data_IF_982203007898
#
_entry.id   IF_982203007898
#
_cell.length_a   1.000
_cell.length_b   1.000
_cell.length_c   1.000
_cell.angle_alpha   90.00
_cell.angle_beta   90.00
_cell.angle_gamma   90.00
#
_symmetry.space_group_name_H-M   'P 1'
#
loop_
_entity.id
_entity.type
_entity.pdbx_description
1 polymer ?
#
# COMPACT_ATOMS: atom_id res chain seq x y z
N UNK A 1 -2.42 3.90 19.73
CA UNK A 1 -2.23 3.79 18.62
C UNK A 1 -1.71 4.44 17.40
N UNK A 2 -0.72 3.46 17.08
CA UNK A 2 0.44 3.86 15.81
C UNK A 2 -0.11 3.40 14.19
N UNK A 3 -0.14 4.35 13.16
CA UNK A 3 -0.08 4.53 12.06
C UNK A 3 1.08 4.56 11.39
N UNK A 4 1.32 3.24 10.46
CA UNK A 4 2.73 3.07 9.50
C UNK A 4 2.38 3.07 8.12
N UNK A 5 1.24 3.54 7.72
CA UNK A 5 0.53 2.80 6.54
C UNK A 5 1.69 3.63 5.59
N UNK A 6 1.82 4.97 5.48
CA UNK A 6 2.95 5.19 3.79
C UNK A 6 4.34 5.62 4.82
N UNK A 7 4.50 5.00 5.92
CA UNK A 7 5.62 5.70 6.61
C UNK A 7 6.91 4.43 6.78
N UNK A 8 7.83 5.21 5.92
CA UNK A 8 9.04 3.93 5.81
C UNK A 8 9.87 4.09 6.44
N UNK A 9 9.50 3.52 7.79
CA UNK A 9 9.91 2.75 9.14
C UNK A 9 10.55 1.03 8.66
N UNK A 10 11.58 1.38 8.05
CA UNK A 10 11.94 -0.21 7.83
C UNK A 10 13.36 -0.70 8.08
N UNK A 11 14.19 0.31 8.92
CA UNK A 11 15.45 -0.14 9.17
C UNK A 11 15.69 -0.10 10.87
N UNK A 12 15.72 -1.10 11.62
CA UNK A 12 16.10 -1.19 13.08
C UNK A 12 16.88 -0.02 13.56
N UNK A 13 17.41 0.53 12.63
CA UNK A 13 18.33 2.08 13.92
C UNK A 13 16.85 3.15 13.84
N UNK A 14 16.18 3.25 12.70
CA UNK A 14 15.10 4.37 12.44
C UNK A 14 13.75 3.99 13.52
N UNK A 15 13.51 2.84 13.80
CA UNK A 15 12.28 2.60 14.07
C UNK A 15 12.29 2.66 15.68
N UNK A 16 14.05 2.22 16.11
CA UNK A 16 14.30 2.64 17.41
C UNK A 16 14.76 3.97 17.59
N UNK A 17 15.40 5.08 16.82
CA UNK A 17 14.83 6.01 17.40
C UNK A 17 13.73 7.04 16.97
N UNK A 18 12.56 6.42 16.52
CA UNK A 18 11.39 6.85 16.74
C UNK A 18 10.56 5.93 17.71
N UNK A 19 10.66 4.53 17.96
CA UNK A 19 10.63 4.81 19.50
C UNK A 19 11.35 5.37 20.75
N UNK A 20 12.33 5.82 20.67
CA UNK A 20 13.27 6.58 21.65
C UNK A 20 12.45 7.91 21.85
N UNK A 21 12.11 8.64 20.75
CA UNK A 21 11.23 9.91 20.74
C UNK A 21 10.34 10.01 21.06
N UNK A 22 9.29 8.61 20.83
CA UNK A 22 7.60 8.93 20.90
C UNK A 22 7.12 7.70 21.79
N UNK A 23 7.97 7.28 22.25
CA UNK A 23 7.44 6.05 23.23
C UNK A 23 6.80 4.67 22.90
N UNK A 24 5.92 4.42 23.46
CA UNK A 24 5.40 2.72 23.01
C UNK A 24 4.13 3.04 22.84
N UNK A 25 3.63 1.60 22.20
CA UNK A 25 2.24 1.89 21.27
C UNK A 25 1.56 0.49 21.28
N UNK A 26 -0.21 0.60 22.23
CA UNK A 26 -0.37 -0.67 22.53
C UNK A 26 -1.06 -1.54 20.78
N UNK A 27 -1.31 -0.45 19.87
CA UNK A 27 -1.84 -0.94 18.87
C UNK A 27 -1.00 -0.22 17.58
N UNK A 28 -0.46 -1.44 16.62
CA UNK A 28 0.51 -0.86 15.38
C UNK A 28 -0.34 -1.38 14.20
N UNK A 29 -0.97 -0.20 13.06
CA UNK A 29 -1.68 -0.39 11.80
C UNK A 29 -0.15 -0.43 11.04
N UNK A 30 0.11 -1.46 10.24
CA UNK A 30 1.00 -1.48 9.19
C UNK A 30 0.37 -2.55 7.79
N UNK A 31 1.21 -1.45 7.29
CA UNK A 31 0.96 -2.47 5.71
C UNK A 31 1.59 -3.81 6.00
N UNK A 32 0.79 -4.58 4.72
CA UNK A 32 1.05 -6.51 5.06
C UNK A 32 1.17 -7.01 3.80
N UNK A 33 1.11 -5.85 2.46
CA UNK A 33 1.41 -6.17 0.94
C UNK A 33 1.83 -5.51 0.00
N UNK A 34 2.07 -6.12 -1.01
CA UNK A 34 2.65 -4.58 -2.09
C UNK A 34 1.23 -4.08 -2.40
N UNK A 35 1.80 -3.15 -2.72
CA UNK A 35 0.23 -2.17 -3.93
C UNK A 35 1.12 -1.47 -5.23
N UNK A 36 2.61 -1.66 -5.61
CA UNK A 36 2.85 -0.86 -6.12
C UNK A 36 3.81 -2.12 -7.33
N UNK A 37 3.83 -1.50 -8.40
CA UNK A 37 4.87 -2.80 -9.54
C UNK A 37 6.03 -3.08 -9.19
N UNK A 38 5.66 -4.31 -9.41
CA UNK A 38 7.19 -5.37 -8.81
C UNK A 38 7.30 -6.04 -10.26
N UNK A 39 7.86 -5.61 -11.34
CA UNK A 39 8.72 -6.12 -12.22
C UNK A 39 7.32 -6.49 -13.27
N UNK A 40 7.86 -7.49 -14.26
CA UNK A 40 7.23 -8.13 -15.57
C UNK A 40 6.52 -9.24 -15.22
N UNK A 41 5.60 -10.24 -15.50
CA UNK A 41 5.29 -11.18 -15.42
C UNK A 41 6.17 -12.27 -15.57
N UNK A 42 7.47 -11.95 -16.27
CA UNK A 42 8.50 -13.37 -15.59
C UNK A 42 9.10 -12.91 -13.94
N UNK A 43 8.63 -11.73 -13.84
CA UNK A 43 10.04 -11.75 -12.43
C UNK A 43 8.59 -12.02 -11.07
N UNK A 44 8.58 -13.24 -11.25
CA UNK A 44 7.68 -13.57 -10.38
C UNK A 44 8.53 -13.54 -8.72
N UNK A 45 9.90 -14.23 -8.83
CA UNK A 45 10.62 -14.14 -7.70
C UNK A 45 10.59 -12.61 -6.90
N UNK A 46 10.62 -11.62 -7.66
CA UNK A 46 11.01 -10.35 -7.20
C UNK A 46 9.54 -9.78 -6.27
N UNK A 47 8.61 -10.76 -6.98
CA UNK A 47 7.11 -10.26 -6.13
C UNK A 47 6.89 -11.15 -5.15
N UNK A 48 7.84 -12.30 -4.99
CA UNK A 48 7.55 -12.78 -3.91
C UNK A 48 8.43 -12.21 -2.52
N UNK A 49 9.62 -11.99 -2.90
CA UNK A 49 10.62 -11.28 -2.20
C UNK A 49 9.87 -9.87 -1.62
N UNK A 50 9.25 -8.95 -2.43
CA UNK A 50 8.40 -8.41 -1.68
C UNK A 50 7.15 -8.22 -1.13
N UNK A 51 6.91 -9.15 -1.32
CA UNK A 51 5.86 -10.30 -0.42
C UNK A 51 6.35 -10.18 1.19
N UNK A 52 7.27 -10.91 1.40
CA UNK A 52 8.33 -11.18 1.66
C UNK A 52 8.70 -10.11 3.17
N UNK A 53 9.32 -9.25 2.12
CA UNK A 53 9.28 -8.20 2.92
C UNK A 53 8.42 -7.67 3.59
N UNK A 54 7.48 -7.16 3.14
CA UNK A 54 6.46 -6.66 4.04
C UNK A 54 5.91 -7.53 5.51
N UNK A 55 5.92 -8.78 5.44
CA UNK A 55 6.11 -9.82 6.59
C UNK A 55 6.96 -9.11 7.60
N UNK A 56 8.15 -9.25 7.09
CA UNK A 56 9.50 -9.03 8.17
C UNK A 56 9.69 -7.80 8.51
N UNK A 57 8.81 -6.63 7.68
CA UNK A 57 8.85 -5.52 8.15
C UNK A 57 8.02 -5.59 9.32
N UNK A 58 6.46 -6.28 9.41
CA UNK A 58 5.52 -6.23 10.53
C UNK A 58 6.40 -6.66 11.63
N UNK A 59 6.63 -7.85 11.65
CA UNK A 59 7.45 -8.41 12.19
C UNK A 59 8.97 -7.48 12.97
N UNK A 60 9.29 -6.67 12.46
CA UNK A 60 10.54 -6.09 13.21
C UNK A 60 10.24 -5.04 13.63
N UNK A 61 8.83 -4.28 13.53
CA UNK A 61 8.43 -3.17 13.60
C UNK A 61 7.54 -3.27 14.97
N UNK A 62 6.84 -4.32 15.18
CA UNK A 62 5.86 -5.10 16.27
C UNK A 62 6.87 -5.42 17.34
N UNK A 63 8.27 -5.89 16.86
CA UNK A 63 9.53 -6.19 18.41
C UNK A 63 9.55 -5.35 18.75
N UNK A 64 10.11 -4.44 17.83
CA UNK A 64 11.08 -2.87 18.31
C UNK A 64 9.74 -1.75 19.16
N UNK A 65 9.13 -2.10 18.78
CA UNK A 65 7.68 -1.11 18.89
C UNK A 65 7.14 -1.40 20.53
N UNK A 66 7.85 -2.64 20.96
CA UNK A 66 6.50 -3.35 21.63
C UNK A 66 5.15 -3.24 21.99
N UNK A 67 4.97 -3.03 20.44
CA UNK A 67 3.56 -3.43 20.73
C UNK A 67 2.46 -4.10 20.97
N UNK A 68 1.42 -4.28 22.08
CA UNK A 68 0.14 -5.22 22.67
C UNK A 68 -0.09 -6.19 21.39
N UNK A 69 -0.68 -5.25 20.63
CA UNK A 69 -1.83 -5.77 19.05
C UNK A 69 -1.00 -5.11 17.91
N UNK A 70 -0.91 -6.12 16.76
CA UNK A 70 -0.95 -5.88 15.52
C UNK A 70 -2.30 -5.95 14.72
N UNK A 71 -2.58 -4.66 13.94
CA UNK A 71 -3.35 -4.73 12.47
C UNK A 71 -2.84 -4.61 11.40
N UNK A 72 -2.88 -5.87 10.54
CA UNK A 72 -2.71 -5.45 9.34
C UNK A 72 -3.70 -4.75 8.55
N UNK A 73 -3.12 -3.70 8.12
CA UNK A 73 -3.55 -2.41 7.12
C UNK A 73 -3.45 -1.90 5.81
N UNK A 74 -4.68 -1.48 5.44
CA UNK A 74 -3.97 -0.86 4.08
C UNK A 74 -3.42 -1.45 2.81
N UNK A 75 -3.28 -2.74 2.91
CA UNK A 75 -2.68 -3.60 1.72
C UNK A 75 -3.73 -4.84 1.57
N UNK A 76 -5.47 -4.68 1.63
CA UNK A 76 -6.42 -5.18 1.35
C UNK A 76 -6.24 -5.33 -0.60
N UNK A 77 -5.38 -5.57 -1.30
CA UNK A 77 -5.24 -5.24 -2.75
C UNK A 77 -5.25 -6.15 -3.48
N UNK A 78 -5.72 -6.17 -4.92
CA UNK A 78 -6.13 -6.75 -6.05
C UNK A 78 -5.72 -6.06 -7.06
N UNK A 79 -5.14 -6.74 -8.34
CA UNK A 79 -4.60 -6.14 -9.72
C UNK A 79 -5.44 -6.85 -10.41
N UNK A 80 -6.98 -5.67 -10.49
CA UNK A 80 -7.88 -5.95 -11.44
C UNK A 80 -7.68 -5.78 -12.80
N UNK A 81 -6.78 -4.88 -13.43
CA UNK A 81 -6.66 -4.54 -14.61
C UNK A 81 -5.79 -6.07 -15.33
N UNK A 82 -6.05 -6.60 -16.40
CA UNK A 82 -5.28 -7.27 -17.40
C UNK A 82 -3.79 -6.88 -17.62
N UNK A 83 -3.12 -6.22 -17.64
CA UNK A 83 -2.28 -5.66 -17.70
C UNK A 83 -1.28 -6.52 -16.72
N UNK A 84 -1.83 -6.14 -15.47
CA UNK A 84 -1.49 -6.12 -14.24
C UNK A 84 -1.40 -7.24 -13.58
N UNK A 85 -2.85 -7.97 -13.82
CA UNK A 85 -2.78 -8.95 -14.10
C UNK A 85 -2.04 -9.92 -12.72
N UNK A 86 -1.00 -10.70 -13.54
CA UNK A 86 -0.34 -11.34 -13.34
C UNK A 86 0.25 -10.68 -11.54
N UNK A 87 0.30 -9.73 -11.08
CA UNK A 87 0.64 -9.23 -10.01
C UNK A 87 0.31 -9.87 -8.72
N UNK A 88 -0.84 -10.42 -8.98
CA UNK A 88 -1.72 -10.74 -7.55
C UNK A 88 -1.19 -12.44 -7.11
N UNK A 89 -0.22 -12.90 -8.27
CA UNK A 89 0.65 -14.43 -7.99
C UNK A 89 1.41 -14.37 -6.31
N UNK A 90 1.72 -13.17 -6.12
CA UNK A 90 2.33 -13.00 -4.72
C UNK A 90 1.87 -12.57 -3.73
N UNK A 91 1.18 -11.54 -3.69
CA UNK A 91 0.18 -10.67 -2.63
C UNK A 91 0.47 -11.60 -1.37
N UNK A 92 0.32 -10.99 -0.50
CA UNK A 92 0.14 -11.45 0.83
C UNK A 92 -1.64 -11.36 0.96
N UNK A 93 -2.43 -12.48 1.07
CA UNK A 93 -3.60 -12.43 1.36
C UNK A 93 -3.87 -12.65 3.36
N UNK A 94 -4.54 -11.90 3.98
CA UNK A 94 -4.82 -12.12 5.57
C UNK A 94 -4.43 -13.22 5.80
N UNK A 95 -5.71 -13.80 5.90
CA UNK A 95 -4.46 -15.54 6.54
C UNK A 95 -3.05 -15.69 6.40
N UNK A 96 -2.30 -16.18 4.87
CA UNK A 96 -1.03 -16.00 4.96
C UNK A 96 -0.09 -14.65 5.79
N UNK A 97 -0.67 -13.41 6.45
CA UNK A 97 0.29 -12.49 7.54
C UNK A 97 -0.50 -13.15 8.87
N UNK A 98 -1.93 -13.17 8.83
CA UNK A 98 -1.70 -13.85 10.03
C UNK A 98 -1.67 -14.93 11.02
N UNK A 99 -1.22 -16.35 9.87
CA UNK A 99 -0.10 -17.63 10.06
C UNK A 99 1.19 -16.67 10.71
N UNK A 100 1.99 -16.02 9.85
CA UNK A 100 3.49 -15.93 9.86
C UNK A 100 3.29 -15.04 11.20
N UNK A 101 2.51 -13.99 11.69
CA UNK A 101 2.49 -13.28 12.72
C UNK A 101 2.21 -14.29 13.67
N UNK A 102 1.23 -14.73 13.96
CA UNK A 102 1.21 -16.23 14.99
C UNK A 102 2.17 -17.09 15.04
N UNK A 103 3.03 -17.55 14.40
CA UNK A 103 4.20 -18.08 14.34
C UNK A 103 5.38 -17.51 15.32
N UNK A 104 5.62 -15.94 15.13
CA UNK A 104 6.11 -15.34 15.71
C UNK A 104 5.92 -14.79 17.13
N UNK A 105 4.67 -15.29 17.51
CA UNK A 105 3.78 -14.87 18.99
C UNK A 105 3.18 -13.80 19.08
N UNK A 106 3.38 -13.16 17.99
CA UNK A 106 2.43 -11.67 17.75
C UNK A 106 1.41 -11.35 17.63
N UNK A 107 0.48 -11.00 18.74
CA UNK A 107 -1.08 -10.49 18.84
C UNK A 107 -1.37 -10.07 17.88
N UNK A 108 -2.16 -10.82 16.72
CA UNK A 108 -2.67 -10.00 15.46
C UNK A 108 -3.92 -10.13 15.51
N UNK A 109 -4.45 -8.82 15.12
CA UNK A 109 -6.40 -8.69 15.04
C UNK A 109 -6.43 -8.67 13.17
N UNK A 110 -7.19 -9.14 12.79
CA UNK A 110 -7.53 -8.98 11.76
C UNK A 110 -9.31 -8.53 11.59
N UNK A 111 -9.59 -7.93 10.89
CA UNK A 111 -10.93 -7.20 10.71
C UNK A 111 -11.28 -7.07 9.52
N UNK A 112 -12.44 -6.81 9.57
CA UNK A 112 -13.74 -6.97 8.09
C UNK A 112 -13.44 -5.26 8.33
N UNK A 113 -14.71 -4.64 7.34
CA UNK A 113 -15.26 -3.17 7.10
C UNK A 113 -16.25 -3.13 8.15
N UNK A 114 -16.70 -2.36 8.87
CA UNK A 114 -17.60 -2.25 10.24
C UNK A 114 -17.39 -3.06 11.28
N UNK A 115 -16.51 -3.66 11.50
CA UNK A 115 -16.33 -4.29 12.49
C UNK A 115 -15.49 -3.59 13.80
N UNK A 116 -16.20 -3.29 15.30
CA UNK A 116 -15.58 -2.78 16.25
C UNK A 116 -14.89 -4.03 17.62
N UNK A 117 -14.02 -3.55 17.59
CA UNK A 117 -12.68 -4.71 18.37
C UNK A 117 -12.75 -4.16 19.93
N UNK A 118 -13.06 -4.86 20.96
CA UNK A 118 -12.65 -4.56 21.92
C UNK A 118 -11.42 -5.24 22.60
N UNK A 119 -10.49 -4.31 22.68
CA UNK A 119 -9.03 -4.68 23.12
C UNK A 119 -9.12 -5.49 24.14
N UNK A 120 -9.58 -5.67 25.43
CA UNK A 120 -9.48 -6.10 26.48
C UNK A 120 -10.27 -7.82 26.65
N UNK A 121 -11.04 -7.79 25.85
CA UNK A 121 -11.50 -9.44 25.09
C UNK A 121 -10.27 -10.23 24.36
N UNK A 122 -10.71 -11.60 24.36
CA UNK A 122 -9.97 -12.65 23.08
C UNK A 122 -10.12 -11.93 21.75
N UNK A 123 -9.41 -11.61 20.95
CA UNK A 123 -9.99 -11.00 19.47
C UNK A 123 -10.51 -12.59 18.62
N UNK A 124 -11.16 -12.54 18.05
CA UNK A 124 -12.06 -13.75 17.37
C UNK A 124 -11.38 -13.75 15.75
N UNK A 125 -10.47 -14.06 15.27
CA UNK A 125 -9.99 -13.78 14.09
C UNK A 125 -10.65 -14.23 13.00
N UNK A 126 -11.38 -15.56 13.42
CA UNK A 126 -12.32 -16.52 12.38
C UNK A 126 -13.09 -15.58 11.46
N UNK A 127 -14.14 -14.71 11.96
CA UNK A 127 -14.99 -14.37 10.60
C UNK A 127 -14.84 -13.48 9.84
N UNK A 128 -13.84 -12.81 10.54
CA UNK A 128 -12.85 -11.48 9.61
C UNK A 128 -11.85 -12.47 8.51
N UNK A 129 -11.41 -13.31 8.91
CA UNK A 129 -10.28 -14.57 7.89
C UNK A 129 -11.54 -14.60 7.04
N UNK A 130 -12.61 -15.79 7.38
CA UNK A 130 -13.74 -15.89 6.36
C UNK A 130 -14.36 -14.82 5.98
N UNK A 131 -14.40 -13.80 6.32
CA UNK A 131 -14.99 -12.86 5.09
C UNK A 131 -13.99 -12.18 4.20
N UNK A 132 -12.40 -12.15 4.61
CA UNK A 132 -11.81 -12.01 3.46
C UNK A 132 -11.37 -12.73 2.48
N UNK A 133 -11.57 -14.43 3.10
CA UNK A 133 -11.36 -15.11 1.94
C UNK A 133 -12.38 -15.13 0.83
N UNK A 134 -13.69 -15.32 1.60
CA UNK A 134 -14.94 -15.16 0.60
C UNK A 134 -14.60 -13.72 -0.21
N UNK A 135 -13.95 -12.76 0.05
CA UNK A 135 -13.90 -11.52 -0.94
C UNK A 135 -12.62 -11.82 -2.06
N UNK A 136 -11.56 -11.95 -1.60
CA UNK A 136 -10.75 -12.49 -2.80
C UNK A 136 -11.30 -13.68 -3.37
N UNK A 137 -11.77 -14.55 -3.32
CA UNK A 137 -12.16 -15.77 -4.04
C UNK A 137 -13.55 -15.07 -5.12
N UNK A 138 -14.57 -14.34 -4.31
CA UNK A 138 -15.29 -13.48 -4.98
C UNK A 138 -14.59 -12.98 -6.26
N UNK A 139 -13.78 -11.92 -6.10
CA UNK A 139 -12.95 -11.34 -6.98
C UNK A 139 -12.20 -11.75 -7.85
N UNK A 140 -11.89 -12.93 -8.16
CA UNK A 140 -11.23 -14.10 -8.47
C UNK A 140 -12.01 -14.35 -9.87
N UNK A 141 -13.45 -14.79 -9.19
CA UNK A 141 -14.59 -14.95 -10.39
C UNK A 141 -14.33 -14.05 -11.17
N UNK A 142 -14.43 -12.68 -11.02
CA UNK A 142 -14.95 -11.57 -11.91
C UNK A 142 -13.94 -11.51 -12.91
N UNK A 143 -14.75 -10.60 -14.05
CA UNK A 143 -14.16 -10.68 -15.16
C UNK A 143 -13.06 -9.50 -15.47
N UNK A 144 -11.89 -9.73 -15.94
CA UNK A 144 -10.80 -8.28 -15.82
C UNK A 144 -11.41 -7.30 -16.44
N UNK A 145 -10.86 -6.23 -16.20
CA UNK A 145 -10.97 -4.62 -16.48
C UNK A 145 -9.99 -4.32 -17.33
N UNK A 146 -10.39 -4.35 -19.34
CA UNK A 146 -10.08 -4.29 -20.17
C UNK A 146 -10.28 -2.62 -20.60
N UNK A 147 -10.78 -2.27 -19.72
CA UNK A 147 -11.40 -0.50 -20.43
C UNK A 147 -10.46 0.69 -20.35
N UNK A 148 -9.70 0.27 -20.01
CA UNK A 148 -8.42 1.12 -19.85
C UNK A 148 -7.00 1.01 -21.46
N UNK A 149 -7.83 -0.57 -21.94
CA UNK A 149 -6.60 -0.64 -23.33
C UNK A 149 -6.69 0.33 -24.18
N UNK A 150 -7.95 1.10 -24.48
CA UNK A 150 -8.60 2.38 -25.27
C UNK A 150 -7.39 3.28 -25.44
N UNK A 151 -6.58 2.91 -26.77
CA UNK A 151 -5.74 4.24 -26.93
C UNK A 151 -6.66 5.63 -27.30
N UNK A 152 -5.96 6.64 -26.79
CA UNK A 152 -6.49 8.00 -26.83
C UNK A 152 -5.98 8.76 -27.76
N UNK A 153 -6.66 9.40 -28.29
CA UNK A 153 -6.11 10.02 -29.58
C UNK A 153 -5.69 11.21 -28.80
N UNK A 154 -4.15 11.79 -29.28
CA UNK A 154 -3.25 13.03 -29.06
C UNK A 154 -4.02 13.90 -28.99
N UNK A 155 -4.85 14.29 -29.92
CA UNK A 155 -6.06 15.78 -29.63
C UNK A 155 -7.03 15.67 -28.81
N UNK A 156 -7.14 14.44 -28.64
CA UNK A 156 -8.13 14.57 -27.38
C UNK A 156 -7.57 14.44 -26.08
N UNK A 157 -6.20 14.00 -25.93
CA UNK A 157 -5.39 14.09 -24.79
C UNK A 157 -5.11 15.52 -24.29
N UNK A 158 -4.76 16.32 -25.36
CA UNK A 158 -3.80 17.44 -25.14
C UNK A 158 -5.42 18.93 -24.94
N UNK A 159 -7.28 18.68 -25.73
CA UNK A 159 -8.16 18.89 -25.12
C UNK A 159 -8.38 18.80 -23.78
N UNK A 160 -7.56 17.61 -23.18
CA UNK A 160 -8.02 17.30 -22.27
C UNK A 160 -7.20 17.67 -20.87
N UNK A 161 -5.95 17.99 -21.83
CA UNK A 161 -4.83 18.84 -20.81
C UNK A 161 -4.73 20.34 -20.74
N UNK A 162 -5.76 20.91 -21.54
CA UNK A 162 -5.74 22.47 -21.61
C UNK A 162 -6.81 22.55 -20.46
N UNK A 163 -7.85 22.00 -20.70
CA UNK A 163 -9.22 21.85 -19.64
C UNK A 163 -8.80 22.04 -18.20
N UNK A 164 -7.87 21.00 -17.82
CA UNK A 164 -7.00 20.21 -16.75
C UNK A 164 -6.39 21.75 -16.26
N UNK A 165 -5.30 22.55 -16.94
CA UNK A 165 -4.50 23.58 -16.82
C UNK A 165 -5.37 24.94 -16.52
N UNK A 166 -6.57 25.51 -17.56
CA UNK A 166 -7.21 26.03 -17.23
C UNK A 166 -8.29 25.96 -15.62
N UNK A 167 -8.72 25.02 -15.64
CA UNK A 167 -9.34 24.72 -13.86
C UNK A 167 -8.27 24.71 -12.65
N UNK A 168 -6.90 24.64 -12.93
CA UNK A 168 -5.79 25.02 -11.85
C UNK A 168 -5.93 26.54 -12.19
N UNK A 169 -5.66 27.09 -13.34
CA UNK A 169 -5.15 28.40 -13.19
C UNK A 169 -6.81 29.32 -12.33
N UNK A 170 -8.07 28.49 -12.56
CA UNK A 170 -9.38 29.54 -12.09
C UNK A 170 -9.27 29.08 -10.87
N UNK A 171 -8.75 27.79 -10.28
CA UNK A 171 -8.59 27.69 -9.02
C UNK A 171 -7.34 27.95 -8.26
N UNK A 172 -6.45 28.49 -8.32
CA UNK A 172 -5.18 29.02 -7.86
C UNK A 172 -4.89 30.47 -8.01
N UNK A 173 -4.23 31.12 -7.33
CA UNK A 173 -3.24 32.02 -7.57
C UNK A 173 -2.73 32.22 -9.12
N UNK A 174 -2.86 33.15 -9.73
CA UNK A 174 -1.85 32.79 -11.08
C UNK A 174 -0.41 33.02 -10.63
N UNK A 175 0.10 33.83 -9.56
CA UNK A 175 1.43 34.01 -9.32
C UNK A 175 2.56 32.67 -9.24
N UNK A 176 1.64 32.04 -7.93
CA UNK A 176 2.01 30.87 -6.97
C UNK A 176 2.15 29.72 -8.14
N UNK A 177 1.13 29.60 -9.34
CA UNK A 177 1.70 28.61 -10.64
C UNK A 177 2.58 28.53 -10.85
N UNK A 178 2.35 29.89 -11.84
CA UNK A 178 3.59 30.31 -12.66
C UNK A 178 5.16 30.35 -11.80
N UNK A 179 5.41 30.85 -10.23
CA UNK A 179 6.37 30.26 -9.40
C UNK A 179 6.58 28.49 -9.44
N UNK A 180 5.82 27.67 -8.91
CA UNK A 180 6.12 26.40 -8.94
C UNK A 180 5.98 25.93 -10.00
N UNK A 181 5.64 26.09 -11.29
CA UNK A 181 6.16 25.71 -12.75
C UNK A 181 7.42 25.84 -13.13
N UNK A 182 8.38 27.29 -12.56
CA UNK A 182 9.42 27.52 -13.05
C UNK A 182 10.18 26.71 -12.40
N UNK A 183 9.65 26.03 -10.73
CA UNK A 183 10.86 25.22 -9.84
C UNK A 183 10.77 23.71 -10.47
N UNK A 184 9.24 23.49 -11.10
CA UNK A 184 9.03 22.09 -11.23
C UNK A 184 9.46 21.63 -12.68
N UNK A 185 9.53 23.04 -13.08
CA UNK A 185 10.31 22.57 -14.81
C UNK A 185 12.04 22.28 -14.46
N UNK A 186 12.50 22.76 -13.90
CA UNK A 186 13.82 22.93 -13.53
C UNK A 186 14.45 21.46 -12.99
N UNK A 187 13.27 20.82 -12.41
CA UNK A 187 13.86 19.50 -11.42
C UNK A 187 13.24 18.69 -12.51
N UNK A 188 12.70 18.29 -13.17
CA UNK A 188 12.07 17.48 -14.68
C UNK A 188 12.83 17.52 -15.42
N UNK A 189 13.13 18.13 -15.70
CA UNK A 189 14.91 18.64 -16.53
C UNK A 189 16.13 17.77 -16.03
N UNK A 190 16.34 17.65 -15.43
CA UNK A 190 17.50 17.01 -14.27
C UNK A 190 17.22 15.11 -14.65
N UNK A 191 15.81 14.89 -14.02
CA UNK A 191 15.21 13.71 -14.19
C UNK A 191 15.23 13.02 -15.17
N UNK A 192 15.09 13.50 -16.58
CA UNK A 192 14.83 13.07 -17.94
C UNK A 192 16.91 12.96 -18.12
N UNK A 193 17.66 13.57 -17.78
CA UNK A 193 18.62 13.83 -18.40
C UNK A 193 19.74 12.88 -17.72
N UNK A 194 18.94 11.97 -16.88
CA UNK A 194 19.71 10.95 -15.80
C UNK A 194 19.13 9.73 -16.48
N UNK A 195 18.20 9.55 -17.72
CA UNK A 195 17.71 8.37 -17.73
C UNK A 195 17.57 8.25 -19.44
N UNK A 196 18.68 9.24 -20.48
CA UNK A 196 18.96 9.24 -21.20
C UNK A 196 20.79 9.02 -21.79
#
# INVERSE_FOLDING_TARGET
ILNLNDCPLKHKVDINNFKKKHGEYDILLTQFSYAAWKGSSENKKLRQIAAEEKISNIVLQANILNCKHVIPFASYIYFSNKMNFYMNDSINKPDVVFEALQQKNINTIIMAPGEIQNLETVTQNSKSLEFWRNQFESIEKTKQIDEYDKSIELDQLNLNFEKYQKKIFQKNSKLLITILNKISFLNIFQDIIIFL
#
